data_IF_806218958443
#
_entry.id   IF_806218958443
#
_cell.length_a   1.000
_cell.length_b   1.000
_cell.length_c   1.000
_cell.angle_alpha   90.00
_cell.angle_beta   90.00
_cell.angle_gamma   90.00
#
_symmetry.space_group_name_H-M   'P 1'
#
loop_
_entity.id
_entity.type
_entity.pdbx_description
1 polymer ?
#
# COMPACT_ATOMS: atom_id res chain seq x y z
N UNK A 1 3.20 24.79 54.76
CA UNK A 1 3.80 24.70 55.59
C UNK A 1 4.95 22.85 55.68
N UNK A 2 6.36 23.44 55.14
CA UNK A 2 7.43 22.61 55.73
C UNK A 2 7.62 20.97 54.83
N UNK A 3 8.03 21.10 53.66
CA UNK A 3 9.44 20.89 53.88
C UNK A 3 9.92 19.09 53.95
N UNK A 4 11.05 18.58 53.86
CA UNK A 4 11.56 17.67 53.98
C UNK A 4 11.42 15.93 53.32
N UNK A 5 12.01 15.59 52.80
CA UNK A 5 13.64 15.10 52.00
C UNK A 5 13.80 13.88 52.59
N UNK A 6 14.48 12.74 52.23
CA UNK A 6 15.76 12.08 51.86
C UNK A 6 15.86 11.09 51.37
N UNK A 7 16.83 10.90 50.08
CA UNK A 7 18.19 10.69 50.53
C UNK A 7 18.31 9.66 50.57
N UNK A 8 19.09 8.52 50.49
CA UNK A 8 20.12 7.31 51.27
C UNK A 8 21.03 6.53 49.79
N UNK A 9 22.17 6.64 49.53
CA UNK A 9 23.24 6.58 48.76
C UNK A 9 23.85 5.48 49.60
N UNK A 10 24.50 4.34 49.06
CA UNK A 10 24.95 3.53 49.34
C UNK A 10 26.46 3.37 48.30
N UNK A 11 27.38 3.14 48.60
CA UNK A 11 28.64 3.05 47.98
C UNK A 11 29.74 2.02 47.79
N UNK A 12 30.17 1.45 46.98
CA UNK A 12 31.90 0.84 46.76
C UNK A 12 31.73 -0.57 47.43
N UNK A 13 32.46 -1.78 47.00
CA UNK A 13 34.46 -1.28 46.35
C UNK A 13 34.86 -2.53 45.29
N UNK A 14 35.65 -1.85 44.96
CA UNK A 14 37.21 -2.21 44.62
C UNK A 14 37.40 -4.30 43.92
N UNK A 15 38.35 -3.47 42.65
CA UNK A 15 39.33 -4.90 42.84
C UNK A 15 40.12 -4.03 41.18
N UNK A 16 41.82 -4.37 41.39
CA UNK A 16 42.32 -4.28 40.22
C UNK A 16 43.39 -5.30 40.21
N UNK A 17 43.57 -5.77 38.88
CA UNK A 17 44.52 -7.35 38.55
C UNK A 17 45.15 -6.73 37.33
N UNK A 18 46.54 -7.17 37.34
CA UNK A 18 47.27 -6.50 35.89
C UNK A 18 47.25 -7.08 34.54
N UNK A 19 47.99 -7.10 33.63
CA UNK A 19 48.39 -7.18 32.31
C UNK A 19 49.56 -8.41 32.22
N UNK A 20 49.53 -9.12 31.32
CA UNK A 20 50.87 -8.63 30.63
C UNK A 20 50.32 -8.89 28.88
N UNK A 21 51.65 -8.30 28.02
CA UNK A 21 51.95 -8.25 26.44
C UNK A 21 51.80 -9.66 25.82
N UNK A 22 51.44 -9.52 24.42
CA UNK A 22 51.96 -10.40 23.62
C UNK A 22 51.78 -10.06 21.94
N UNK A 23 52.69 -9.72 21.74
CA UNK A 23 52.92 -9.11 20.31
C UNK A 23 53.01 -10.44 19.56
N UNK A 24 52.19 -10.68 18.21
CA UNK A 24 51.92 -11.72 17.44
C UNK A 24 51.96 -11.14 16.24
N UNK A 25 52.86 -11.93 15.08
CA UNK A 25 53.56 -11.27 13.81
C UNK A 25 52.28 -11.94 13.28
N UNK A 26 52.02 -11.28 11.66
CA UNK A 26 51.45 -11.59 10.52
C UNK A 26 50.61 -12.74 10.48
N UNK A 27 49.14 -12.70 9.49
CA UNK A 27 49.19 -13.03 8.55
C UNK A 27 47.96 -12.55 7.60
N UNK A 28 47.56 -12.75 6.55
CA UNK A 28 46.74 -11.88 5.23
C UNK A 28 45.64 -12.50 5.67
N UNK A 29 44.23 -11.90 6.17
CA UNK A 29 43.12 -11.73 5.01
C UNK A 29 42.07 -10.77 5.39
N UNK A 30 41.73 -10.08 3.92
CA UNK A 30 40.48 -8.97 4.16
C UNK A 30 39.69 -9.24 4.87
N UNK A 31 38.90 -9.18 5.85
CA UNK A 31 37.44 -8.86 6.28
C UNK A 31 36.59 -8.91 5.62
N UNK A 32 36.25 -9.88 4.42
CA UNK A 32 35.30 -9.41 4.15
C UNK A 32 34.14 -9.47 4.86
N UNK A 33 33.30 -8.18 5.60
CA UNK A 33 32.84 -7.47 6.24
C UNK A 33 31.47 -7.89 7.24
N UNK A 34 31.82 -9.22 7.44
CA UNK A 34 30.36 -9.92 8.42
C UNK A 34 29.66 -8.51 9.10
N UNK A 35 28.96 -7.94 8.75
CA UNK A 35 28.10 -6.89 9.35
C UNK A 35 27.63 -7.98 10.33
N UNK A 36 27.49 -7.79 11.85
CA UNK A 36 27.40 -8.07 12.82
C UNK A 36 26.06 -7.76 13.29
N UNK A 37 25.24 -8.12 12.65
CA UNK A 37 23.20 -8.38 12.29
C UNK A 37 23.05 -9.02 13.91
N UNK A 38 23.02 -8.40 14.99
CA UNK A 38 22.38 -8.56 16.34
C UNK A 38 20.85 -9.24 15.89
N UNK A 39 20.25 -9.87 16.69
CA UNK A 39 18.92 -9.80 16.71
C UNK A 39 18.17 -8.98 16.82
N UNK A 40 19.03 -7.84 17.06
CA UNK A 40 17.55 -6.57 17.44
C UNK A 40 17.73 -5.79 16.14
N UNK A 41 19.09 -5.59 15.17
CA UNK A 41 18.93 -5.22 13.86
C UNK A 41 17.98 -5.62 12.81
N UNK A 42 17.65 -7.18 13.42
CA UNK A 42 16.91 -8.04 12.42
C UNK A 42 15.83 -7.56 12.71
N UNK A 43 15.31 -7.45 13.75
CA UNK A 43 13.76 -7.68 14.45
C UNK A 43 14.08 -5.78 14.58
N UNK A 44 14.10 -4.76 13.80
CA UNK A 44 13.64 -3.29 14.38
C UNK A 44 12.20 -3.75 14.38
N UNK A 45 11.52 -3.50 15.15
CA UNK A 45 9.91 -4.25 15.45
C UNK A 45 9.24 -2.65 15.06
N UNK A 46 9.06 -2.34 13.60
CA UNK A 46 8.43 -1.68 13.13
C UNK A 46 7.10 -3.06 12.31
N UNK A 47 6.45 -2.38 13.03
CA UNK A 47 4.77 -3.34 13.08
C UNK A 47 4.49 -4.08 11.90
N UNK A 48 4.95 -3.68 10.18
CA UNK A 48 4.23 -3.84 9.28
C UNK A 48 5.06 -4.36 8.11
N UNK A 49 5.84 -5.65 9.18
CA UNK A 49 6.31 -6.32 7.97
C UNK A 49 5.94 -7.88 7.88
N UNK A 50 5.44 -8.39 6.92
CA UNK A 50 4.99 -9.88 6.29
C UNK A 50 6.31 -10.41 6.73
N UNK A 51 6.14 -11.35 7.71
CA UNK A 51 6.96 -12.74 7.93
C UNK A 51 7.40 -13.48 7.11
N UNK A 52 6.57 -13.54 6.10
CA UNK A 52 7.16 -14.77 4.62
C UNK A 52 7.52 -14.08 3.76
N UNK A 53 8.25 -13.06 3.69
CA UNK A 53 9.11 -12.20 2.80
C UNK A 53 10.69 -12.19 3.08
N UNK A 54 11.16 -12.51 2.57
CA UNK A 54 12.79 -12.34 2.39
C UNK A 54 13.35 -11.30 2.45
N UNK A 55 14.50 -10.95 3.42
CA UNK A 55 15.06 -9.99 3.95
C UNK A 55 15.99 -9.60 2.62
N UNK A 56 15.63 -8.97 1.52
CA UNK A 56 16.68 -8.48 0.39
C UNK A 56 17.14 -7.21 1.11
N UNK A 57 18.46 -7.08 1.43
CA UNK A 57 19.00 -5.57 1.53
C UNK A 57 19.35 -4.77 0.59
N UNK A 58 18.51 -4.17 0.55
CA UNK A 58 17.92 -3.21 -0.26
C UNK A 58 16.91 -3.40 -1.39
N UNK A 59 15.96 -3.65 -0.66
CA UNK A 59 14.29 -3.69 -1.47
C UNK A 59 13.63 -2.40 -0.76
N UNK A 60 13.93 -1.13 -1.98
CA UNK A 60 13.05 -0.13 -1.60
C UNK A 60 11.52 -0.18 -1.17
N UNK A 61 10.77 -0.33 -0.63
CA UNK A 61 9.86 -0.07 0.17
C UNK A 61 8.65 0.21 -1.66
N UNK A 62 7.87 -0.96 -1.77
CA UNK A 62 7.24 -0.31 -3.25
C UNK A 62 6.68 1.17 -2.53
N UNK A 63 6.92 1.92 -3.59
CA UNK A 63 6.54 3.46 -3.07
C UNK A 63 5.30 3.49 -3.58
N UNK A 64 4.36 3.29 -3.28
CA UNK A 64 3.09 3.53 -3.98
C UNK A 64 2.81 4.91 -4.42
N UNK A 65 2.70 4.75 -6.11
CA UNK A 65 2.86 5.70 -6.82
C UNK A 65 2.77 7.64 -6.40
N UNK A 66 3.43 8.29 -5.68
CA UNK A 66 3.37 9.46 -5.49
C UNK A 66 3.67 10.72 -6.97
N UNK A 67 3.18 10.35 -8.22
CA UNK A 67 3.12 10.78 -9.26
C UNK A 67 1.78 11.42 -9.92
N UNK A 68 0.78 11.90 -8.98
CA UNK A 68 -0.73 12.39 -9.38
C UNK A 68 -0.49 13.80 -8.72
N UNK A 69 -0.11 14.56 -8.74
CA UNK A 69 -0.40 15.97 -8.08
C UNK A 69 -1.68 16.24 -7.66
N UNK A 70 -1.61 16.53 -6.09
CA UNK A 70 -3.22 16.70 -5.74
C UNK A 70 -3.64 18.06 -6.41
N UNK A 71 -4.33 17.76 -7.36
CA UNK A 71 -5.29 18.84 -7.99
C UNK A 71 -5.36 18.61 -9.07
N UNK A 72 -5.04 17.63 -10.12
CA UNK A 72 -4.99 17.91 -11.47
C UNK A 72 -5.95 16.52 -12.18
N UNK A 73 -7.26 17.03 -12.81
CA UNK A 73 -8.30 16.09 -13.27
C UNK A 73 -8.30 14.95 -14.01
N UNK A 74 -8.03 14.24 -13.03
CA UNK A 74 -8.03 12.75 -13.42
C UNK A 74 -8.56 12.05 -14.62
N UNK A 75 -8.05 12.26 -16.16
CA UNK A 75 -8.55 12.04 -16.71
C UNK A 75 -8.96 10.77 -17.51
N UNK A 76 -9.94 9.92 -17.01
CA UNK A 76 -10.21 8.74 -17.01
C UNK A 76 -11.05 8.56 -18.06
N UNK A 77 -10.65 7.39 -19.16
CA UNK A 77 -11.05 6.80 -20.17
C UNK A 77 -12.37 5.44 -19.88
N UNK A 78 -13.76 6.15 -20.05
CA UNK A 78 -14.33 4.98 -19.85
C UNK A 78 -14.38 3.75 -20.68
N UNK A 79 -14.18 4.23 -22.01
CA UNK A 79 -14.15 2.72 -22.97
C UNK A 79 -13.32 1.75 -22.08
N UNK A 80 -11.92 2.20 -21.72
CA UNK A 80 -10.93 1.51 -21.25
C UNK A 80 -11.21 0.38 -19.98
N UNK A 81 -12.47 1.10 -19.44
CA UNK A 81 -12.84 0.27 -18.05
C UNK A 81 -13.63 -0.82 -18.43
N UNK A 82 -13.47 -1.81 -17.64
CA UNK A 82 -13.78 -3.51 -17.61
C UNK A 82 -14.96 -3.54 -15.78
N UNK A 83 -16.36 -3.68 -16.51
CA UNK A 83 -17.02 -3.73 -15.64
C UNK A 83 -16.89 -5.28 -14.55
N UNK A 84 -16.12 -5.42 -13.08
CA UNK A 84 -15.79 -6.64 -12.84
C UNK A 84 -16.82 -6.98 -11.68
N UNK A 85 -18.51 -6.33 -11.48
CA UNK A 85 -19.07 -6.59 -11.00
C UNK A 85 -20.23 -5.79 -10.27
N UNK A 86 -20.70 -6.17 -9.68
CA UNK A 86 -22.30 -4.89 -9.42
C UNK A 86 -22.90 -5.75 -8.38
N UNK A 87 -23.06 -5.07 -7.08
CA UNK A 87 -23.06 -5.46 -5.79
C UNK A 87 -24.71 -4.20 -5.06
N UNK A 88 -25.23 -4.65 -4.11
CA UNK A 88 -26.63 -4.40 -3.84
C UNK A 88 -26.15 -4.44 -2.26
N UNK A 89 -26.68 -3.06 -1.74
CA UNK A 89 -26.95 -3.41 -0.32
C UNK A 89 -28.33 -2.34 0.09
N UNK A 90 -28.18 -2.62 1.38
CA UNK A 90 -29.56 -1.75 2.01
C UNK A 90 -30.09 -0.97 1.66
N UNK A 91 -28.72 0.64 1.34
CA UNK A 91 -28.85 1.90 1.24
C UNK A 91 -28.59 1.73 -0.49
N UNK A 92 -28.00 1.53 -0.86
CA UNK A 92 -27.61 2.04 -2.12
C UNK A 92 -26.66 0.75 -3.18
N UNK A 93 -26.99 1.19 -4.19
CA UNK A 93 -26.47 0.48 -5.28
C UNK A 93 -24.80 0.45 -5.71
N UNK A 94 -24.23 -0.43 -5.97
CA UNK A 94 -22.29 -0.06 -6.18
C UNK A 94 -21.99 -1.12 -7.68
N UNK A 95 -21.50 -0.53 -8.23
CA UNK A 95 -20.65 -1.08 -9.47
C UNK A 95 -19.17 -0.54 -9.32
N UNK A 96 -18.55 -2.46 -9.35
CA UNK A 96 -16.60 -2.04 -9.01
C UNK A 96 -16.44 -2.44 -10.72
N UNK A 97 -15.45 -1.10 -10.86
CA UNK A 97 -14.46 -1.44 -12.33
C UNK A 97 -13.59 -1.60 -12.00
N UNK A 98 -12.71 -2.08 -12.79
CA UNK A 98 -11.16 -1.74 -13.04
C UNK A 98 -10.79 -0.99 -14.22
N UNK A 99 -9.99 -0.67 -14.22
CA UNK A 99 -8.99 0.29 -15.67
C UNK A 99 -8.12 -0.78 -15.98
N UNK A 100 -7.89 -1.06 -18.09
CA UNK A 100 -7.44 -1.88 -18.43
C UNK A 100 -5.62 -1.50 -17.25
N UNK A 101 -5.41 -0.24 -16.60
CA UNK A 101 -3.68 -0.44 -15.75
C UNK A 101 -4.46 -0.90 -14.61
N UNK A 102 -5.45 -1.59 -13.91
CA UNK A 102 -5.76 -2.40 -13.04
C UNK A 102 -6.25 -1.77 -11.44
N UNK A 103 -6.35 0.08 -11.95
CA UNK A 103 -6.78 1.01 -11.13
C UNK A 103 -8.15 0.61 -10.94
N UNK A 104 -8.36 0.36 -9.87
CA UNK A 104 -10.02 0.47 -9.32
C UNK A 104 -10.80 1.31 -9.13
N UNK A 105 -12.01 1.25 -9.64
CA UNK A 105 -13.53 2.53 -9.67
C UNK A 105 -14.79 2.18 -8.84
N UNK A 106 -15.45 2.60 -8.59
CA UNK A 106 -16.46 2.19 -7.42
C UNK A 106 -17.15 3.20 -7.77
N UNK A 107 -18.32 2.93 -8.71
CA UNK A 107 -19.75 3.56 -8.61
C UNK A 107 -20.39 3.51 -7.83
N UNK A 108 -20.96 4.44 -7.13
CA UNK A 108 -21.69 4.49 -6.11
C UNK A 108 -22.92 5.69 -6.04
N UNK A 109 -24.06 5.47 -5.47
CA UNK A 109 -25.09 6.88 -5.92
C UNK A 109 -25.04 7.82 -6.75
N UNK A 110 -25.08 6.85 -8.04
CA UNK A 110 -24.08 7.69 -9.15
C UNK A 110 -23.50 8.85 -9.71
N UNK A 111 -22.13 8.10 -8.52
CA UNK A 111 -21.19 9.16 -9.03
C UNK A 111 -19.90 7.60 -8.68
N UNK A 112 -18.86 8.30 -9.43
CA UNK A 112 -17.67 7.55 -9.63
C UNK A 112 -16.95 7.84 -8.60
N UNK A 113 -16.34 6.83 -7.59
CA UNK A 113 -14.90 7.02 -6.76
C UNK A 113 -13.89 6.64 -7.39
N UNK A 114 -12.45 6.74 -7.22
CA UNK A 114 -11.18 6.31 -7.08
C UNK A 114 -10.82 5.37 -6.24
N UNK A 115 -10.12 4.72 -6.26
CA UNK A 115 -9.01 4.21 -5.13
C UNK A 115 -9.53 4.78 -3.98
N UNK A 116 -8.77 6.28 -4.24
CA UNK A 116 -8.54 7.03 -2.98
C UNK A 116 -9.75 7.87 -2.24
N UNK A 117 -10.95 6.96 -2.95
CA UNK A 117 -12.59 7.21 -2.25
C UNK A 117 -12.62 8.61 -2.68
N UNK A 118 -12.02 9.41 -3.79
CA UNK A 118 -12.33 10.98 -4.20
C UNK A 118 -13.75 10.53 -5.61
N UNK A 119 -14.58 11.65 -5.82
CA UNK A 119 -15.42 11.04 -6.61
C UNK A 119 -14.45 11.97 -7.69
N UNK A 120 -14.58 11.04 -8.69
CA UNK A 120 -14.03 11.16 -10.38
C UNK A 120 -14.87 12.81 -10.81
N UNK A 121 -14.24 13.74 -10.99
CA UNK A 121 -15.95 15.07 -11.89
C UNK A 121 -15.26 14.44 -13.01
N UNK A 122 -17.51 14.80 -13.10
CA UNK A 122 -17.58 14.60 -15.07
C UNK A 122 -18.50 13.45 -15.06
N UNK A 123 -17.83 12.38 -14.55
CA UNK A 123 -18.43 10.85 -14.46
C UNK A 123 -19.94 10.78 -13.53
N UNK A 124 -20.97 10.46 -14.15
CA UNK A 124 -21.73 10.22 -13.82
C UNK A 124 -22.47 8.74 -14.03
N UNK A 125 -23.04 7.80 -13.57
CA UNK A 125 -23.66 6.58 -13.85
C UNK A 125 -24.88 5.87 -13.15
N UNK A 126 -25.25 5.07 -13.84
CA UNK A 126 -26.88 4.19 -13.82
C UNK A 126 -26.85 3.02 -13.39
N UNK A 127 -27.08 2.54 -12.27
CA UNK A 127 -26.77 0.48 -11.98
C UNK A 127 -28.38 0.29 -12.34
N UNK A 128 -28.43 -0.80 -13.21
CA UNK A 128 -29.46 -1.06 -13.38
C UNK A 128 -29.27 -2.45 -13.15
N UNK A 129 -29.77 -2.68 -12.00
CA UNK A 129 -29.95 -4.11 -10.98
C UNK A 129 -30.20 -5.50 -11.39
N UNK A 130 -31.65 -5.65 -11.99
CA UNK A 130 -32.83 -5.84 -12.67
C UNK A 130 -31.60 -6.66 -14.21
N UNK A 131 -31.30 -5.68 -14.81
CA UNK A 131 -30.56 -5.99 -16.23
C UNK A 131 -29.13 -6.33 -16.08
N UNK A 132 -28.59 -6.44 -14.50
CA UNK A 132 -27.19 -6.73 -14.71
C UNK A 132 -26.28 -5.93 -15.51
N UNK A 133 -26.31 -4.53 -15.76
CA UNK A 133 -26.44 -3.30 -16.44
C UNK A 133 -25.93 -2.32 -15.57
N UNK A 134 -24.87 -1.59 -16.32
CA UNK A 134 -24.42 -0.43 -16.07
C UNK A 134 -24.06 0.85 -17.02
N UNK A 135 -24.57 1.50 -16.58
CA UNK A 135 -24.44 2.92 -17.62
C UNK A 135 -23.22 4.16 -16.83
N UNK A 136 -22.21 4.32 -17.71
CA UNK A 136 -21.48 5.75 -17.32
C UNK A 136 -21.50 6.34 -18.34
N UNK A 137 -21.82 8.14 -17.70
CA UNK A 137 -22.06 8.80 -18.84
C UNK A 137 -21.04 10.10 -18.43
N UNK A 138 -20.20 10.48 -19.63
CA UNK A 138 -18.74 11.49 -19.23
C UNK A 138 -19.80 13.07 -19.33
N UNK A 139 -19.06 13.92 -19.14
CA UNK A 139 -19.45 15.38 -18.97
C UNK A 139 -19.95 15.59 -20.66
N UNK A 140 -19.16 15.13 -21.51
CA UNK A 140 -19.10 14.99 -22.90
C UNK A 140 -20.54 14.14 -23.45
N UNK A 141 -21.72 14.15 -22.88
CA UNK A 141 -22.64 13.32 -22.78
C UNK A 141 -22.61 11.80 -23.60
N UNK A 142 -21.00 11.43 -23.80
CA UNK A 142 -21.32 10.30 -24.27
C UNK A 142 -21.42 9.08 -22.63
N UNK A 143 -22.06 7.71 -23.49
CA UNK A 143 -22.98 6.57 -22.58
C UNK A 143 -22.01 5.30 -23.81
N UNK A 144 -21.12 5.21 -22.28
CA UNK A 144 -20.96 3.31 -22.73
C UNK A 144 -21.65 2.92 -21.58
N UNK A 145 -22.24 1.28 -22.51
CA UNK A 145 -23.35 0.71 -21.71
C UNK A 145 -22.27 -1.03 -21.12
N UNK A 146 -22.16 -1.37 -19.69
CA UNK A 146 -21.57 -2.47 -19.02
C UNK A 146 -22.58 -3.55 -18.83
N UNK A 147 -22.32 -4.67 -19.49
CA UNK A 147 -22.97 -5.83 -18.92
C UNK A 147 -21.87 -7.00 -17.90
N UNK A 148 -22.55 -7.00 -17.09
CA UNK A 148 -21.96 -8.00 -16.37
C UNK A 148 -22.48 -9.72 -17.00
N UNK A 149 -21.03 -10.32 -17.70
CA UNK A 149 -21.37 -11.94 -17.83
C UNK A 149 -21.08 -11.91 -19.12
N UNK A 150 -21.58 -10.83 -20.24
CA UNK A 150 -20.80 -10.91 -21.75
C UNK A 150 -19.59 -10.56 -22.44
N UNK A 151 -18.36 -11.16 -22.35
CA UNK A 151 -17.28 -10.08 -22.90
C UNK A 151 -16.15 -11.21 -23.74
N UNK A 152 -16.34 -12.64 -23.32
CA UNK A 152 -15.48 -13.13 -23.53
C UNK A 152 -16.05 -13.84 -24.97
N UNK A 153 -16.61 -14.13 -25.81
CA UNK A 153 -16.90 -15.11 -26.35
C UNK A 153 -17.04 -14.22 -28.05
N UNK A 154 -17.02 -12.79 -28.28
CA UNK A 154 -16.81 -12.43 -29.48
C UNK A 154 -15.86 -11.79 -29.72
N UNK A 155 -14.78 -11.91 -29.41
CA UNK A 155 -13.37 -11.63 -29.58
C UNK A 155 -12.74 -12.42 -30.19
N UNK A 156 -12.82 -13.46 -30.14
CA UNK A 156 -11.85 -14.61 -30.61
C UNK A 156 -12.65 -15.11 -32.50
N UNK A 157 -13.31 -14.45 -33.03
CA UNK A 157 -13.89 -14.24 -34.46
C UNK A 157 -13.32 -12.97 -35.50
N UNK A 158 -12.03 -12.67 -35.35
CA UNK A 158 -11.47 -11.80 -36.63
C UNK A 158 -10.13 -12.48 -36.92
#
# INVERSE_FOLDING_TARGET
>A
MITFALLSALLAPVAAGAQPVALSTAAESSPFGASTQTVATLYTGDRVRDPFLPVAMGASSVRRDEAKEPGAPEVVDIHAMILRGIMKDSVNDYALFASESGISYLLRAGKLYNDRNKIVPGIAGRIKLKQKTVELITPDKDVQVFRLGEDEKDKEKQ
#
